data_IF_990163178514
#
_entry.id   IF_990163178514
#
_cell.length_a   1.000
_cell.length_b   1.000
_cell.length_c   1.000
_cell.angle_alpha   90.00
_cell.angle_beta   90.00
_cell.angle_gamma   90.00
#
_symmetry.space_group_name_H-M   'P 1'
#
loop_
_entity.id
_entity.type
_entity.pdbx_description
1 polymer ?
#
# COMPACT_ATOMS: atom_id res chain seq x y z
N UNK A 1 8.75 -17.76 -3.55
CA UNK A 1 9.65 -16.72 -2.81
C UNK A 1 10.79 -16.56 -2.04
N UNK A 2 11.56 -16.81 -2.61
CA UNK A 2 13.17 -16.51 -1.27
C UNK A 2 12.83 -15.39 -0.28
N UNK A 3 13.43 -15.53 0.65
CA UNK A 3 13.19 -14.69 1.80
C UNK A 3 14.11 -13.01 1.82
N UNK A 4 14.98 -13.50 0.43
CA UNK A 4 15.66 -12.03 0.12
C UNK A 4 15.19 -11.99 -1.07
N UNK A 5 14.76 -12.24 -1.95
CA UNK A 5 13.53 -12.08 -3.31
C UNK A 5 12.93 -10.82 -2.31
N UNK A 6 11.89 -11.70 -1.45
CA UNK A 6 10.75 -11.03 -0.74
C UNK A 6 11.33 -9.34 -0.29
N UNK A 7 12.73 -9.25 0.50
CA UNK A 7 13.10 -8.56 1.01
C UNK A 7 13.44 -7.27 0.22
N UNK A 8 13.92 -7.39 -1.08
CA UNK A 8 14.57 -6.77 -2.48
C UNK A 8 13.34 -6.30 -3.07
N UNK A 9 11.57 -7.44 -2.84
CA UNK A 9 11.02 -6.31 -3.40
C UNK A 9 10.07 -5.13 -2.62
N UNK A 10 10.65 -5.21 -1.22
CA UNK A 10 9.85 -4.58 -0.26
C UNK A 10 10.52 -3.47 -0.18
N UNK A 11 12.07 -3.13 -0.34
CA UNK A 11 12.80 -2.37 -0.48
C UNK A 11 12.93 -1.46 -1.83
N UNK A 12 12.43 -2.25 -2.67
CA UNK A 12 12.07 -1.65 -3.66
C UNK A 12 10.26 -0.95 -4.00
N UNK A 13 9.87 -1.55 -3.73
CA UNK A 13 8.32 -0.88 -3.51
C UNK A 13 8.18 0.36 -2.30
N UNK A 14 8.97 0.37 -1.35
CA UNK A 14 9.41 1.35 -0.46
C UNK A 14 9.65 2.64 -1.28
N UNK A 15 11.04 2.36 -1.40
CA UNK A 15 11.39 3.64 -2.73
C UNK A 15 10.74 3.67 -3.92
N UNK A 16 9.37 3.23 -4.45
CA UNK A 16 8.84 3.31 -5.59
C UNK A 16 7.27 4.22 -4.81
N UNK A 17 7.28 3.97 -3.56
CA UNK A 17 5.82 4.39 -2.74
C UNK A 17 6.49 5.74 -2.48
N UNK A 18 7.49 6.63 -2.31
CA UNK A 18 8.17 7.46 -1.78
C UNK A 18 7.73 8.72 -2.65
N UNK A 19 7.85 8.62 -3.84
CA UNK A 19 7.55 9.77 -5.06
C UNK A 19 5.93 9.72 -5.15
N UNK A 20 5.43 8.42 -4.79
CA UNK A 20 3.70 8.55 -4.84
C UNK A 20 3.31 9.50 -3.20
N UNK A 21 3.76 9.12 -2.02
CA UNK A 21 3.53 9.41 -0.88
C UNK A 21 3.53 10.93 -0.53
N UNK A 22 5.21 11.56 -1.87
CA UNK A 22 5.23 12.68 -1.74
C UNK A 22 4.61 13.58 -2.61
N UNK A 23 3.53 13.42 -3.66
CA UNK A 23 2.75 13.79 -4.36
C UNK A 23 1.19 13.96 -3.75
N UNK A 24 1.39 12.79 -3.13
CA UNK A 24 -0.22 12.00 -1.87
C UNK A 24 -0.17 13.81 -0.97
N UNK A 25 0.96 13.77 -0.24
CA UNK A 25 1.16 14.68 0.62
C UNK A 25 0.95 16.12 0.55
N UNK A 26 1.64 16.42 -1.07
CA UNK A 26 1.36 17.70 -1.28
C UNK A 26 0.37 18.43 -1.92
N UNK A 27 0.15 17.32 -2.98
CA UNK A 27 -1.22 17.79 -3.86
C UNK A 27 -2.45 16.88 -3.62
N UNK A 28 -2.36 15.77 -2.67
CA UNK A 28 -3.55 14.75 -2.38
C UNK A 28 -4.35 14.28 -4.04
N UNK A 29 -3.44 13.97 -5.04
CA UNK A 29 -2.92 13.74 -6.46
C UNK A 29 -2.12 12.78 -6.45
N UNK A 30 -1.56 11.41 -7.10
CA UNK A 30 -0.82 10.61 -7.36
C UNK A 30 -0.74 10.58 -8.94
N UNK A 31 0.03 10.84 -9.43
CA UNK A 31 -0.01 10.59 -11.09
C UNK A 31 -0.15 8.91 -11.55
N UNK A 32 -1.34 9.27 -12.55
CA UNK A 32 -1.35 7.59 -13.28
C UNK A 32 -0.08 7.38 -13.67
N UNK A 33 0.69 7.85 -13.83
CA UNK A 33 2.22 7.34 -14.64
C UNK A 33 2.83 6.47 -13.93
N UNK A 34 2.36 6.89 -12.14
CA UNK A 34 2.99 5.82 -11.51
C UNK A 34 2.04 4.74 -10.80
N UNK A 35 1.07 4.84 -11.03
CA UNK A 35 -0.08 4.01 -10.29
C UNK A 35 -0.30 2.91 -11.27
N UNK A 36 -1.10 3.76 -12.63
CA UNK A 36 -1.46 2.79 -13.85
C UNK A 36 -0.31 1.27 -13.82
N UNK A 37 0.51 1.47 -14.69
CA UNK A 37 1.84 0.60 -14.93
C UNK A 37 1.89 -0.11 -13.92
N UNK A 38 2.22 -0.15 -12.52
CA UNK A 38 2.31 -0.92 -11.45
C UNK A 38 0.99 -1.89 -11.16
N UNK A 39 -0.10 -1.29 -11.19
CA UNK A 39 -1.57 -2.08 -11.45
C UNK A 39 -1.41 -2.62 -11.97
N UNK A 40 -1.52 -2.69 -13.17
CA UNK A 40 -1.78 -3.40 -15.15
C UNK A 40 -0.42 -4.55 -14.81
N UNK A 41 0.72 -4.51 -14.14
CA UNK A 41 1.59 -5.96 -13.76
C UNK A 41 1.17 -6.11 -12.91
N UNK A 42 0.18 -6.06 -11.93
CA UNK A 42 -0.03 -6.68 -10.69
C UNK A 42 -1.02 -8.07 -11.14
N UNK A 43 -1.17 -8.16 -12.10
CA UNK A 43 -2.47 -9.27 -12.78
C UNK A 43 -1.67 -10.32 -12.98
N UNK A 44 -0.43 -9.93 -13.34
CA UNK A 44 0.26 -11.01 -13.91
C UNK A 44 1.23 -11.83 -12.73
N UNK A 45 1.48 -10.34 -12.29
CA UNK A 45 2.59 -10.68 -11.05
C UNK A 45 1.71 -11.88 -9.92
N UNK A 46 0.37 -11.77 -9.58
CA UNK A 46 -0.39 -12.05 -9.10
C UNK A 46 -0.59 -13.45 -9.69
N UNK A 47 -0.64 -13.73 -10.66
CA UNK A 47 -0.24 -15.46 -10.85
C UNK A 47 0.67 -16.25 -10.83
N UNK A 48 1.70 -15.26 -11.11
CA UNK A 48 3.10 -15.97 -10.61
C UNK A 48 3.81 -16.04 -9.27
N UNK A 49 3.24 -15.14 -8.20
CA UNK A 49 3.22 -15.59 -6.80
C UNK A 49 1.98 -16.25 -6.05
N UNK A 50 0.72 -16.46 -6.88
CA UNK A 50 0.00 -17.12 -6.31
C UNK A 50 -0.60 -16.08 -5.43
N UNK A 51 -0.79 -15.07 -5.79
CA UNK A 51 -1.42 -13.81 -4.72
C UNK A 51 -2.87 -13.81 -5.34
N UNK A 52 -3.40 -14.66 -6.49
CA UNK A 52 -4.69 -14.37 -7.38
C UNK A 52 -5.95 -14.44 -6.54
N UNK A 53 -5.89 -15.20 -5.02
CA UNK A 53 -7.00 -14.50 -4.60
C UNK A 53 -6.96 -13.35 -3.87
N UNK A 54 -5.93 -13.07 -3.45
CA UNK A 54 -5.94 -11.45 -2.53
C UNK A 54 -6.10 -10.65 -3.28
N UNK A 55 -5.52 -10.90 -4.62
CA UNK A 55 -4.97 -9.03 -5.74
C UNK A 55 -6.71 -8.97 -5.88
N UNK A 56 -7.53 -9.62 -6.56
CA UNK A 56 -8.66 -9.41 -7.29
C UNK A 56 -9.89 -9.16 -5.68
N UNK A 57 -9.60 -9.64 -4.38
CA UNK A 57 -10.12 -9.07 -3.25
C UNK A 57 -9.58 -7.81 -2.70
N UNK A 58 -8.43 -7.93 -3.16
CA UNK A 58 -8.23 -6.02 -2.73
C UNK A 58 -8.98 -5.32 -3.37
N UNK A 59 -8.78 -5.56 -4.77
CA UNK A 59 -9.70 -4.87 -5.80
C UNK A 59 -10.80 -4.39 -5.63
N UNK A 60 -11.60 -5.31 -5.36
CA UNK A 60 -13.05 -5.65 -5.10
C UNK A 60 -13.49 -4.64 -3.54
N UNK A 61 -12.79 -4.82 -2.56
CA UNK A 61 -12.85 -4.48 -1.38
C UNK A 61 -12.26 -3.05 -1.39
N UNK A 62 -11.54 -2.40 -2.61
CA UNK A 62 -11.21 -0.95 -2.70
C UNK A 62 -12.46 -0.44 -3.21
N UNK A 63 -12.53 -1.13 -4.56
CA UNK A 63 -13.72 -0.36 -5.23
C UNK A 63 -14.98 -0.40 -4.56
N UNK A 64 -15.44 -1.09 -3.77
CA UNK A 64 -16.73 -1.03 -3.08
C UNK A 64 -16.46 0.11 -1.87
N UNK A 65 -14.97 0.15 -1.32
CA UNK A 65 -14.99 1.53 -0.14
C UNK A 65 -14.79 2.27 -1.28
N UNK A 66 -13.98 2.74 -1.80
CA UNK A 66 -14.47 3.89 -2.70
C UNK A 66 -15.72 4.37 -3.61
N UNK A 67 -16.96 3.36 -3.81
CA UNK A 67 -18.29 3.16 -4.39
C UNK A 67 -19.10 3.92 -3.04
N UNK A 68 -18.79 3.33 -1.84
CA UNK A 68 -19.49 3.47 -0.61
C UNK A 68 -18.83 4.98 0.24
N UNK A 69 -17.76 6.04 -0.69
CA UNK A 69 -17.83 7.93 -0.21
C UNK A 69 -16.57 6.83 0.61
N UNK A 70 -15.86 6.00 1.20
CA UNK A 70 -15.43 5.67 2.34
C UNK A 70 -13.74 6.50 2.41
N UNK A 71 -13.55 7.57 1.44
CA UNK A 71 -12.73 8.37 1.44
C UNK A 71 -11.41 7.89 0.80
N UNK A 72 -11.19 6.70 0.41
CA UNK A 72 -10.05 5.80 -0.37
C UNK A 72 -10.03 6.39 -2.06
N UNK A 73 -9.18 7.08 -2.33
CA UNK A 73 -9.03 7.42 -3.77
C UNK A 73 -8.44 6.49 -4.75
N UNK A 74 -9.01 6.56 -5.92
CA UNK A 74 -8.41 5.76 -7.25
C UNK A 74 -7.45 5.20 -7.19
N UNK A 75 -5.80 5.95 -7.14
CA UNK A 75 -4.81 5.83 -6.68
C UNK A 75 -4.21 4.91 -5.56
N UNK A 76 -5.32 5.22 -4.03
CA UNK A 76 -4.56 4.41 -3.28
C UNK A 76 -5.32 2.90 -3.74
N UNK A 77 -6.32 2.51 -4.59
CA UNK A 77 -6.80 1.20 -4.84
C UNK A 77 -5.65 0.44 -6.16
N UNK A 78 -4.97 1.38 -6.95
CA UNK A 78 -4.20 0.77 -7.31
C UNK A 78 -2.70 0.28 -6.99
N UNK A 79 -2.30 1.52 -6.24
CA UNK A 79 -1.21 1.14 -5.08
C UNK A 79 -1.42 -0.21 -4.22
N UNK A 80 -2.89 -0.40 -3.58
CA UNK A 80 -3.02 -1.46 -2.82
C UNK A 80 -3.08 -2.98 -3.50
N UNK A 81 -3.21 -2.56 -4.70
CA UNK A 81 -3.60 -3.93 -5.68
C UNK A 81 -2.24 -4.64 -6.26
N UNK A 82 -1.13 -3.17 -6.26
CA UNK A 82 -0.23 -3.97 -7.23
C UNK A 82 0.78 -4.15 -5.72
N UNK A 83 0.25 -3.94 -3.98
CA UNK A 83 0.93 -4.24 -2.74
C UNK A 83 0.71 -5.52 -2.84
N UNK A 84 -0.65 -6.09 -2.90
CA UNK A 84 -1.58 -7.29 -2.99
C UNK A 84 -0.19 -8.37 -3.92
N UNK A 85 -0.38 -8.01 -4.92
CA UNK A 85 0.36 -9.10 -5.67
C UNK A 85 2.07 -8.93 -5.54
N UNK A 86 2.41 -8.48 -5.01
CA UNK A 86 3.92 -8.38 -5.06
C UNK A 86 4.43 -8.23 -3.67
N UNK A 87 4.07 -7.88 -2.42
CA UNK A 87 4.36 -7.72 -1.35
C UNK A 87 3.50 -8.00 -0.46
N UNK A 88 2.07 -8.65 0.15
CA UNK A 88 1.28 -8.86 1.01
C UNK A 88 1.66 -8.11 2.24
N UNK A 89 2.86 -8.47 3.08
CA UNK A 89 3.73 -7.75 4.09
C UNK A 89 3.46 -5.87 4.08
N UNK A 90 3.74 -5.84 3.08
CA UNK A 90 4.11 -4.05 2.67
C UNK A 90 2.15 -3.71 2.86
N UNK A 91 1.51 -4.36 2.01
CA UNK A 91 0.11 -3.82 2.25
C UNK A 91 -0.77 -4.14 3.79
N UNK A 92 -0.47 -5.04 4.27
CA UNK A 92 -0.82 -5.14 5.74
C UNK A 92 -0.29 -4.48 6.54
N UNK A 93 1.17 -4.14 6.68
CA UNK A 93 2.06 -3.09 7.13
C UNK A 93 0.70 -1.44 6.89
N UNK A 94 0.92 -1.34 5.81
CA UNK A 94 0.45 0.21 5.43
C UNK A 94 -1.50 0.16 5.76
N UNK A 95 -2.19 -0.91 5.74
CA UNK A 95 -3.07 -1.09 6.26
C UNK A 95 -3.21 -0.68 7.72
N UNK A 96 -2.28 -1.52 8.56
CA UNK A 96 -2.46 -1.48 9.83
C UNK A 96 -1.80 0.45 10.68
N UNK A 97 -0.92 0.94 9.59
CA UNK A 97 -0.37 1.83 10.07
C UNK A 97 -1.45 3.18 9.77
N UNK A 98 -2.02 2.87 8.47
CA UNK A 98 -3.25 3.93 8.38
C UNK A 98 -4.31 3.88 9.46
N UNK A 99 -4.89 2.30 9.54
CA UNK A 99 -5.83 2.28 10.42
C UNK A 99 -5.43 2.85 12.11
N UNK A 100 -4.24 2.93 12.51
CA UNK A 100 -3.60 2.91 13.76
C UNK A 100 -3.70 4.78 13.64
N UNK A 101 -3.09 5.40 12.63
CA UNK A 101 -3.16 7.11 12.23
C UNK A 101 -4.29 7.77 12.29
N UNK A 102 -5.34 6.73 12.05
CA UNK A 102 -7.18 7.25 11.94
C UNK A 102 -7.34 7.02 13.52
N UNK A 103 -7.30 6.01 13.83
CA UNK A 103 -7.74 5.77 15.37
C UNK A 103 -6.97 7.11 16.30
N UNK A 104 -5.97 7.34 16.23
CA UNK A 104 -5.25 8.17 17.15
C UNK A 104 -5.94 9.49 16.89
N UNK A 105 -6.56 9.91 15.55
CA UNK A 105 -6.78 11.20 14.91
C UNK A 105 -8.22 11.35 15.78
N UNK A 106 -8.79 10.34 15.67
CA UNK A 106 -10.44 9.56 16.08
C UNK A 106 -10.28 9.82 17.60
N UNK A 107 -9.19 9.96 18.43
CA UNK A 107 -9.28 10.06 19.88
C UNK A 107 -9.20 11.26 20.42
N UNK A 108 -8.11 12.24 19.22
CA UNK A 108 -7.64 13.88 19.41
C UNK A 108 -9.18 14.62 19.13
N UNK A 109 -9.85 13.71 18.95
CA UNK A 109 -11.48 14.71 18.56
C UNK A 109 -11.35 15.44 17.02
N UNK A 110 -10.74 14.65 15.99
CA UNK A 110 -10.41 15.67 14.66
C UNK A 110 -10.96 14.81 13.90
N UNK A 111 -12.39 14.59 13.81
CA UNK A 111 -13.09 13.57 13.18
C UNK A 111 -13.09 13.63 11.50
N UNK A 112 -12.91 15.17 11.11
CA UNK A 112 -12.79 15.20 9.76
C UNK A 112 -11.04 15.18 8.89
N UNK A 113 -10.31 15.00 10.05
CA UNK A 113 -8.70 14.69 9.40
C UNK A 113 -8.55 13.33 8.44
N UNK A 114 -7.79 13.95 7.35
CA UNK A 114 -7.44 12.47 6.45
C UNK A 114 -6.16 12.73 6.23
N UNK A 115 -5.51 11.55 6.29
CA UNK A 115 -4.29 10.74 6.16
C UNK A 115 -4.22 10.32 4.23
N UNK A 116 -3.25 11.27 3.79
CA UNK A 116 -2.84 10.84 2.48
C UNK A 116 -2.91 9.25 2.30
N UNK A 117 -3.04 8.55 1.57
CA UNK A 117 -3.18 6.74 1.67
C UNK A 117 -2.00 6.74 1.30
N UNK A 118 -0.79 7.23 0.12
CA UNK A 118 0.17 7.10 0.03
C UNK A 118 0.94 6.84 0.70
N UNK A 119 0.85 7.74 1.77
CA UNK A 119 1.53 7.88 2.74
C UNK A 119 1.65 7.22 3.97
N UNK A 120 0.26 6.37 4.16
CA UNK A 120 0.50 5.16 5.15
C UNK A 120 1.12 4.01 4.08
N UNK A 121 0.69 3.89 2.94
CA UNK A 121 1.57 2.97 2.36
C UNK A 121 3.20 2.78 2.50
N UNK A 122 3.51 4.09 1.89
CA UNK A 122 5.14 4.18 2.37
C UNK A 122 5.29 3.95 3.74
N UNK A 123 4.72 4.47 5.03
CA UNK A 123 5.09 3.98 6.29
C UNK A 123 5.28 2.72 6.56
N UNK A 124 3.88 1.94 5.87
CA UNK A 124 4.00 0.71 6.27
C UNK A 124 5.39 0.12 5.68
N UNK A 125 5.51 0.67 4.54
CA UNK A 125 6.68 -0.21 3.52
C UNK A 125 7.87 -0.11 3.69
N UNK A 126 7.84 0.74 4.51
CA UNK A 126 9.30 1.08 6.08
C UNK A 126 9.14 0.18 6.93
N UNK A 127 7.86 -0.08 7.62
CA UNK A 127 8.31 -0.94 8.72
C UNK A 127 8.27 -2.61 8.22
N UNK A 128 7.90 -3.05 7.45
CA UNK A 128 7.45 -4.32 6.94
C UNK A 128 9.18 -4.49 6.27
N UNK A 129 9.93 -3.38 5.60
CA UNK A 129 10.89 -3.86 5.20
C UNK A 129 12.55 -4.09 6.48
N UNK A 130 12.01 -3.33 7.29
CA UNK A 130 12.52 -3.20 8.28
C UNK A 130 12.59 -4.27 9.47
N UNK A 131 10.75 -4.67 9.78
CA UNK A 131 11.24 -6.15 10.53
C UNK A 131 11.76 -7.11 9.11
N UNK A 132 11.54 -6.98 8.39
CA UNK A 132 12.33 -8.33 7.35
C UNK A 132 13.53 -8.53 7.72
N UNK A 133 13.80 -7.22 7.36
CA UNK A 133 15.33 -6.90 7.82
C UNK A 133 16.32 -6.96 8.89
N UNK A 134 15.57 -7.36 10.03
CA UNK A 134 15.90 -7.43 11.48
C UNK A 134 15.54 -8.71 11.74
N UNK A 135 14.81 -9.33 11.35
CA UNK A 135 14.19 -10.77 11.53
C UNK A 135 15.63 -11.87 10.78
N UNK A 136 16.17 -11.31 9.41
CA UNK A 136 17.48 -11.85 8.72
C UNK A 136 18.57 -11.89 9.53
N UNK A 137 18.64 -10.92 10.24
CA UNK A 137 20.15 -10.87 11.22
C UNK A 137 20.27 -11.52 12.71
N UNK A 138 19.12 -12.62 12.47
CA UNK A 138 18.87 -13.35 14.00
C UNK A 138 18.87 -14.58 13.13
#
# INVERSE_FOLDING_TARGET
MSEALLLNVCVGLTLWLLPCAIQDYRTRHVSNWLTVPPFLLAWPVALLNGAFGLTPAVFVGVYLAWALGAGLGPADGKIAVALAASAPPVLLAGILVQAGAFLVLRLRGKPRASIPGAVGFHAGGVVATLVLAVGRIR
#
